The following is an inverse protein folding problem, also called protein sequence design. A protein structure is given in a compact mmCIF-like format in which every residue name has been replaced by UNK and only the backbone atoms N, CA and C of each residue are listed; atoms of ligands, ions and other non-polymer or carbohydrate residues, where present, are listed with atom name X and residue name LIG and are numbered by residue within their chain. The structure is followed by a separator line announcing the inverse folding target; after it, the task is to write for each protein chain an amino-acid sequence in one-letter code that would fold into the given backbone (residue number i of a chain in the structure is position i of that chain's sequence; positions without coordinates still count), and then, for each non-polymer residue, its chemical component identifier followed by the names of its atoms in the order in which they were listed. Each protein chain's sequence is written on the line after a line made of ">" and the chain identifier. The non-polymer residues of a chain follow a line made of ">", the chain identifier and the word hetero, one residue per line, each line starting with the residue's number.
data_IF_587467336001
#
_entry.id   IF_587467336001
#
_cell.length_a   1.000
_cell.length_b   1.000
_cell.length_c   1.000
_cell.angle_alpha   90.00
_cell.angle_beta   90.00
_cell.angle_gamma   90.00
#
_symmetry.space_group_name_H-M   'P 1'
#
loop_
_entity.id
_entity.type
_entity.pdbx_description
1 polymer ?
#
# COMPACT_ATOMS: atom_id res chain seq x y z
N UNK A 1 -18.14 -21.97 -12.08
CA UNK A 1 -17.36 -21.20 -12.68
C UNK A 1 -17.77 -19.53 -11.83
N UNK A 2 -17.38 -19.11 -11.25
CA UNK A 2 -17.73 -17.91 -10.65
C UNK A 2 -17.75 -17.18 -11.29
N UNK A 3 -18.76 -16.16 -11.86
CA UNK A 3 -18.78 -14.69 -11.95
C UNK A 3 -18.18 -13.60 -11.79
N UNK A 4 -17.72 -12.74 -12.34
CA UNK A 4 -17.02 -11.39 -11.66
C UNK A 4 -18.58 -10.87 -11.10
N UNK A 5 -19.58 -10.73 -11.65
CA UNK A 5 -21.11 -10.53 -10.70
C UNK A 5 -21.14 -10.53 -9.49
N UNK A 6 -20.82 -11.97 -9.11
CA UNK A 6 -21.08 -12.58 -7.77
C UNK A 6 -19.79 -12.05 -7.23
N UNK A 7 -18.70 -12.12 -7.51
CA UNK A 7 -17.73 -11.72 -6.90
C UNK A 7 -17.50 -10.41 -6.31
N UNK A 8 -18.66 -8.99 -7.07
CA UNK A 8 -18.34 -8.36 -6.67
C UNK A 8 -19.22 -8.12 -5.63
N UNK A 9 -20.29 -8.66 -5.68
CA UNK A 9 -21.62 -8.74 -4.17
C UNK A 9 -20.72 -9.33 -3.19
N UNK A 10 -19.74 -10.03 -3.15
CA UNK A 10 -19.15 -9.98 -2.11
C UNK A 10 -18.17 -9.38 -1.59
N UNK A 11 -17.37 -8.79 -2.28
CA UNK A 11 -16.00 -8.22 -2.21
C UNK A 11 -15.96 -6.40 -2.29
N UNK A 12 -17.03 -6.07 -3.37
CA UNK A 12 -17.72 -4.78 -3.49
C UNK A 12 -16.47 -3.81 -4.27
N UNK A 13 -16.01 -4.04 -5.72
CA UNK A 13 -15.71 -3.94 -6.81
C UNK A 13 -15.87 -2.58 -6.84
N UNK A 14 -15.05 -1.45 -7.22
CA UNK A 14 -15.13 -0.10 -7.80
C UNK A 14 -16.07 -0.14 -9.03
N UNK A 15 -16.67 0.37 -9.55
CA UNK A 15 -17.69 0.28 -11.31
C UNK A 15 -16.60 0.66 -11.94
N UNK A 16 -14.86 1.43 -11.83
CA UNK A 16 -14.38 1.08 -12.76
C UNK A 16 -13.69 -0.24 -13.10
N UNK A 17 -13.32 -0.87 -11.90
CA UNK A 17 -12.71 -2.42 -12.10
C UNK A 17 -13.35 -3.36 -12.79
N UNK A 18 -14.93 -3.20 -12.46
CA UNK A 18 -15.97 -3.53 -12.41
C UNK A 18 -15.85 -3.43 -13.79
N UNK A 19 -16.60 -2.18 -14.37
CA UNK A 19 -16.60 -2.18 -16.14
C UNK A 19 -14.85 -2.32 -16.73
N UNK A 20 -13.61 -2.51 -16.38
CA UNK A 20 -13.10 -3.24 -16.93
C UNK A 20 -12.75 -4.77 -17.20
N UNK A 21 -12.98 -5.44 -15.82
CA UNK A 21 -13.05 -6.80 -16.66
C UNK A 21 -14.04 -7.09 -17.31
N UNK A 22 -15.34 -6.73 -17.59
CA UNK A 22 -16.31 -6.64 -18.42
C UNK A 22 -16.23 -6.46 -19.87
N UNK A 23 -15.46 -5.37 -19.95
CA UNK A 23 -14.99 -4.98 -21.79
C UNK A 23 -14.00 -5.57 -21.89
N UNK A 24 -12.66 -6.26 -20.85
CA UNK A 24 -11.67 -6.56 -21.77
C UNK A 24 -12.15 -8.16 -21.21
N UNK A 25 -13.05 -8.84 -21.45
CA UNK A 25 -13.84 -10.13 -21.67
C UNK A 25 -12.93 -10.85 -19.99
N UNK A 26 -12.62 -10.31 -19.16
CA UNK A 26 -12.46 -11.21 -17.69
C UNK A 26 -13.94 -11.41 -17.05
N UNK A 27 -14.49 -12.38 -17.15
CA UNK A 27 -15.91 -12.45 -16.93
C UNK A 27 -16.18 -13.21 -15.34
N UNK A 28 -15.31 -14.27 -15.63
CA UNK A 28 -15.30 -15.14 -14.22
C UNK A 28 -13.78 -14.77 -13.87
N UNK A 29 -13.69 -15.60 -12.13
CA UNK A 29 -12.50 -15.75 -11.54
C UNK A 29 -11.87 -16.13 -12.74
N UNK A 30 -11.47 -17.63 -12.92
CA UNK A 30 -10.90 -18.42 -13.77
C UNK A 30 -10.13 -17.48 -14.65
N UNK A 31 -10.78 -16.90 -15.89
CA UNK A 31 -10.30 -15.43 -16.62
C UNK A 31 -9.57 -14.39 -15.99
N UNK A 32 -10.34 -13.76 -15.21
CA UNK A 32 -9.81 -12.81 -13.98
C UNK A 32 -7.81 -13.24 -13.91
N UNK A 33 -7.74 -14.67 -13.00
CA UNK A 33 -6.57 -15.22 -12.15
C UNK A 33 -5.76 -15.85 -13.63
N UNK A 34 -6.03 -16.22 -14.66
CA UNK A 34 -5.52 -16.56 -15.85
C UNK A 34 -4.44 -15.16 -16.24
N UNK A 35 -5.21 -14.52 -16.79
CA UNK A 35 -4.63 -12.93 -17.20
C UNK A 35 -3.19 -12.71 -16.16
N UNK A 36 -3.86 -12.39 -14.60
CA UNK A 36 -3.03 -12.19 -13.91
C UNK A 36 -1.67 -13.06 -13.88
N UNK A 37 -1.81 -14.09 -13.90
CA UNK A 37 -0.79 -15.40 -13.94
C UNK A 37 0.28 -15.44 -14.67
N UNK A 38 -0.86 -14.66 -16.27
CA UNK A 38 0.10 -14.38 -17.40
C UNK A 38 0.85 -12.86 -17.61
N UNK A 39 0.56 -12.16 -17.16
CA UNK A 39 0.77 -10.69 -17.59
C UNK A 39 1.55 -9.89 -16.02
N UNK A 40 1.26 -10.90 -14.93
CA UNK A 40 1.90 -10.31 -13.64
C UNK A 40 1.22 -9.05 -13.28
N UNK A 41 0.39 -8.01 -13.92
CA UNK A 41 -0.66 -6.96 -14.17
C UNK A 41 -1.54 -7.16 -14.98
N UNK A 42 -2.57 -5.93 -14.81
CA UNK A 42 -3.38 -5.36 -15.64
C UNK A 42 -3.54 -4.13 -16.31
N UNK A 43 -2.13 -3.49 -16.63
CA UNK A 43 -1.88 -2.06 -16.89
C UNK A 43 -1.89 -2.38 -18.58
N UNK A 44 -2.14 -3.37 -19.46
CA UNK A 44 -2.24 -3.31 -20.27
C UNK A 44 -3.74 -3.48 -21.03
N UNK A 45 -4.88 -3.75 -19.91
CA UNK A 45 -5.98 -3.61 -20.24
C UNK A 45 -6.38 -2.03 -20.65
N UNK A 46 -7.43 -2.55 -21.42
CA UNK A 46 -8.03 -1.42 -21.95
C UNK A 46 -8.87 -0.68 -21.00
N UNK A 47 -8.38 0.59 -20.65
CA UNK A 47 -9.07 1.70 -19.69
C UNK A 47 -8.75 1.33 -18.46
N UNK A 48 -7.83 0.18 -17.79
CA UNK A 48 -6.76 -0.10 -16.51
C UNK A 48 -5.87 0.92 -16.44
N UNK A 49 -6.42 2.34 -15.58
CA UNK A 49 -5.74 2.59 -14.89
C UNK A 49 -5.19 2.14 -13.68
N UNK A 50 -3.36 2.84 -13.10
CA UNK A 50 -3.16 1.98 -12.11
C UNK A 50 -3.88 2.11 -10.96
N UNK A 51 -4.33 2.77 -10.28
CA UNK A 51 -5.49 2.62 -9.50
C UNK A 51 -6.71 1.36 -8.95
N UNK A 52 -7.13 0.82 -10.94
CA UNK A 52 -7.78 -0.35 -11.10
C UNK A 52 -6.82 -1.28 -10.90
N UNK A 53 -5.79 -1.07 -11.72
CA UNK A 53 -4.65 -2.25 -11.50
C UNK A 53 -4.76 -2.84 -10.33
N UNK A 54 -4.23 -2.12 -9.03
CA UNK A 54 -3.76 -2.26 -8.27
C UNK A 54 -4.96 -3.16 -7.54
N UNK A 55 -6.02 -2.62 -7.49
CA UNK A 55 -7.86 -3.28 -7.21
C UNK A 55 -7.28 -4.75 -7.25
N UNK A 56 -7.69 -4.75 -8.82
CA UNK A 56 -7.66 -6.00 -9.64
C UNK A 56 -6.35 -7.23 -8.97
N UNK A 57 -5.28 -6.80 -9.00
CA UNK A 57 -4.44 -7.53 -8.08
C UNK A 57 -4.62 -7.61 -6.72
N UNK A 58 -4.94 -6.99 -6.32
CA UNK A 58 -5.55 -7.00 -4.61
C UNK A 58 -6.88 -8.22 -4.46
N UNK A 59 -7.81 -7.94 -5.56
CA UNK A 59 -8.78 -9.04 -5.75
C UNK A 59 -8.10 -10.66 -6.04
N UNK A 60 -6.98 -10.28 -7.24
CA UNK A 60 -6.57 -11.98 -7.23
C UNK A 60 -5.39 -12.68 -6.23
N UNK A 61 -5.16 -11.44 -5.14
CA UNK A 61 -4.56 -12.30 -4.04
C UNK A 61 -5.69 -12.72 -3.20
N UNK A 62 -6.32 -12.41 -3.18
CA UNK A 62 -7.62 -12.49 -2.05
C UNK A 62 -8.65 -13.86 -2.61
N UNK A 63 -8.64 -13.82 -3.63
CA UNK A 63 -9.48 -14.91 -4.26
C UNK A 63 -8.12 -16.57 -4.29
N UNK A 64 -7.08 -15.96 -4.61
CA UNK A 64 -6.06 -17.55 -4.47
C UNK A 64 -5.84 -17.57 -2.77
N UNK A 65 -6.36 -16.85 -1.99
CA UNK A 65 -6.11 -17.28 -0.62
C UNK A 65 -7.23 -18.08 -0.35
N UNK A 66 -8.57 -17.99 -0.66
CA UNK A 66 -9.69 -18.25 -0.55
C UNK A 66 -9.66 -19.71 -1.60
N UNK A 67 -9.39 -20.13 -2.58
CA UNK A 67 -9.43 -21.20 -3.58
C UNK A 67 -8.07 -22.22 -3.24
N UNK A 68 -6.70 -21.87 -3.19
CA UNK A 68 -5.20 -22.50 -2.91
C UNK A 68 -5.70 -22.60 -1.19
N UNK A 69 -5.80 -23.97 -0.51
CA UNK A 69 -4.80 -24.22 0.30
C UNK A 69 -3.50 -24.81 -0.09
N UNK A 70 -2.17 -24.23 0.47
CA UNK A 70 -0.54 -24.74 -0.32
C UNK A 70 -0.35 -24.18 -1.52
N UNK A 71 0.75 -22.96 -1.70
CA UNK A 71 1.65 -22.59 -2.50
C UNK A 71 1.69 -22.04 -3.53
N UNK A 72 2.16 -20.30 -3.26
CA UNK A 72 3.05 -19.47 -3.81
C UNK A 72 3.18 -18.65 -2.44
N UNK A 73 4.57 -18.61 -2.02
CA UNK A 73 5.33 -17.88 -1.22
C UNK A 73 4.37 -16.25 -0.89
N UNK A 74 3.73 -16.70 0.08
CA UNK A 74 3.51 -15.26 1.24
C UNK A 74 4.49 -13.40 0.86
N UNK A 75 3.62 -13.18 -0.20
CA UNK A 75 3.85 -11.52 -0.32
C UNK A 75 3.42 -10.77 0.70
N UNK A 76 3.38 -11.36 2.13
CA UNK A 76 3.10 -11.11 3.32
C UNK A 76 4.58 -10.98 3.55
N UNK A 77 5.94 -9.96 2.86
CA UNK A 77 6.54 -9.92 3.80
C UNK A 77 6.39 -9.29 5.07
N UNK A 78 6.52 -9.88 6.58
CA UNK A 78 6.59 -9.68 7.59
C UNK A 78 7.38 -8.00 7.46
N UNK A 79 6.33 -7.42 8.59
CA UNK A 79 6.78 -6.65 8.84
C UNK A 79 7.92 -6.45 9.32
N UNK A 80 9.29 -5.76 8.99
CA UNK A 80 10.09 -5.72 8.95
C UNK A 80 10.51 -5.83 10.73
N UNK A 81 10.77 -7.07 10.99
CA UNK A 81 11.09 -7.33 12.66
C UNK A 81 11.65 -6.51 13.37
N UNK A 82 12.86 -5.78 12.70
CA UNK A 82 13.87 -4.98 12.67
C UNK A 82 12.84 -2.97 13.14
N UNK A 83 12.14 -2.99 11.93
CA UNK A 83 11.84 -1.44 12.11
C UNK A 83 10.26 -1.76 13.55
N UNK A 84 9.76 -3.19 13.82
CA UNK A 84 8.68 -2.82 14.71
C UNK A 84 9.62 -2.54 16.04
N UNK A 85 11.05 -3.57 16.03
CA UNK A 85 11.37 -3.46 17.35
C UNK A 85 11.84 -2.19 17.57
N UNK A 86 12.40 -1.72 16.57
CA UNK A 86 13.17 0.16 16.71
C UNK A 86 11.47 0.89 17.19
N UNK A 87 10.45 0.70 16.51
CA UNK A 87 9.42 1.73 16.52
C UNK A 87 9.10 1.48 18.48
N UNK A 88 9.16 0.16 18.29
CA UNK A 88 8.56 -0.12 19.98
C UNK A 88 9.65 0.53 21.24
N UNK A 89 11.18 0.75 20.59
CA UNK A 89 12.19 1.30 21.13
C UNK A 89 12.18 2.53 21.26
N UNK A 90 11.08 3.24 20.77
CA UNK A 90 11.57 4.67 20.51
C UNK A 90 11.06 5.82 22.25
N UNK A 91 12.16 6.28 22.62
CA UNK A 91 11.33 7.02 23.57
C UNK A 91 10.90 8.36 22.96
N UNK A 92 9.67 8.85 24.21
CA UNK A 92 8.89 10.23 23.86
C UNK A 92 9.58 11.32 23.15
N UNK A 93 10.64 11.23 23.25
CA UNK A 93 11.98 11.94 23.33
C UNK A 93 11.99 12.39 21.78
N UNK A 94 12.65 11.18 21.38
CA UNK A 94 12.85 10.37 20.01
C UNK A 94 11.88 10.30 18.97
N UNK A 95 10.68 10.09 19.62
CA UNK A 95 9.60 10.29 18.66
C UNK A 95 8.64 11.80 18.25
N UNK A 96 9.38 12.68 19.54
CA UNK A 96 9.25 14.01 19.37
C UNK A 96 9.90 14.63 18.28
N UNK A 97 11.48 14.19 17.92
CA UNK A 97 12.62 14.69 17.27
C UNK A 97 12.30 14.38 15.76
N UNK A 98 11.95 12.87 15.93
CA UNK A 98 11.56 11.93 14.47
C UNK A 98 10.25 13.09 14.37
N UNK A 99 9.49 13.23 14.88
CA UNK A 99 8.18 13.68 14.21
C UNK A 99 8.45 14.98 14.20
N UNK A 100 9.35 16.16 14.13
CA UNK A 100 9.49 16.81 13.55
C UNK A 100 10.09 16.92 12.27
N UNK A 101 11.48 15.98 12.32
CA UNK A 101 12.12 15.81 11.13
C UNK A 101 11.23 15.19 9.90
N UNK A 102 10.28 14.25 9.98
CA UNK A 102 9.11 13.77 9.35
C UNK A 102 8.49 15.17 8.79
N UNK A 103 7.96 15.59 9.64
CA UNK A 103 7.13 17.38 8.96
C UNK A 103 8.08 17.65 8.46
N UNK A 104 9.63 18.09 9.02
CA UNK A 104 10.45 19.47 7.95
C UNK A 104 10.69 18.30 5.96
N UNK A 105 10.77 17.00 5.76
CA UNK A 105 11.19 15.94 5.25
C UNK A 105 9.39 16.61 3.93
N UNK A 106 8.42 16.11 4.78
CA UNK A 106 7.63 16.45 4.13
C UNK A 106 7.13 17.74 3.26
N UNK A 107 7.63 19.08 3.97
CA UNK A 107 7.70 20.38 3.00
C UNK A 107 8.68 19.91 2.03
N UNK A 108 9.69 19.14 1.85
CA UNK A 108 10.46 18.92 0.73
C UNK A 108 10.26 18.28 -1.01
N UNK A 109 8.67 17.64 -0.20
CA UNK A 109 8.04 16.58 -1.42
C UNK A 109 7.29 17.51 -2.33
N UNK A 110 6.61 17.55 -3.50
CA UNK A 110 5.68 18.46 -4.26
C UNK A 110 4.11 18.41 -3.49
N UNK A 111 3.79 19.95 -3.78
CA UNK A 111 2.34 20.18 -2.96
C UNK A 111 1.82 19.00 -3.41
N UNK A 112 1.50 18.27 -4.92
CA UNK A 112 0.51 17.06 -4.90
C UNK A 112 0.46 16.11 -4.03
N UNK A 113 1.86 15.59 -3.53
CA UNK A 113 1.92 14.47 -2.65
C UNK A 113 1.61 14.72 -1.26
N UNK A 114 2.31 16.07 -0.85
CA UNK A 114 1.88 16.27 0.24
C UNK A 114 0.33 17.30 0.94
N UNK A 115 -0.02 17.39 -0.26
CA UNK A 115 -1.17 17.99 -0.05
C UNK A 115 -2.36 16.49 -0.23
N UNK A 116 -2.21 14.84 -1.08
CA UNK A 116 -2.35 13.57 -0.32
C UNK A 116 -1.93 13.08 1.14
N UNK A 117 -0.72 13.41 1.37
CA UNK A 117 -0.38 13.23 2.86
C UNK A 117 -1.22 13.81 4.01
N UNK A 118 -1.48 15.02 3.88
CA UNK A 118 -2.26 15.66 4.67
C UNK A 118 -4.40 15.11 5.40
N UNK A 119 -4.16 15.22 3.17
CA UNK A 119 -6.13 14.02 3.49
C UNK A 119 -5.88 12.75 3.85
N UNK A 120 -4.73 11.70 3.88
CA UNK A 120 -4.51 10.61 4.20
C UNK A 120 -4.45 10.33 5.88
N UNK A 121 -3.59 11.48 6.56
CA UNK A 121 -3.45 11.63 7.94
C UNK A 121 -4.25 12.78 8.86
N UNK A 122 -5.17 13.31 7.69
CA UNK A 122 -6.17 13.87 8.94
C UNK A 122 -5.90 15.16 9.59
N UNK A 123 -4.29 15.73 8.27
CA UNK A 123 -3.90 17.15 9.25
C UNK A 123 -2.63 16.81 9.14
N UNK A 124 -2.50 16.02 10.33
CA UNK A 124 -1.16 15.56 11.37
C UNK A 124 0.17 14.61 10.78
N UNK A 125 0.58 14.54 10.87
CA UNK A 125 2.03 13.33 10.48
C UNK A 125 3.11 13.32 11.61
N UNK A 126 2.52 12.39 11.85
CA UNK A 126 3.17 11.95 13.65
C UNK A 126 3.80 10.44 12.91
N UNK A 127 4.79 10.13 13.90
CA UNK A 127 5.54 8.72 13.90
C UNK A 127 4.50 7.76 14.07
N UNK A 128 3.59 7.48 15.16
CA UNK A 128 2.82 6.81 15.45
C UNK A 128 1.80 6.45 13.96
N UNK A 129 1.33 7.47 13.59
CA UNK A 129 0.25 7.56 12.37
C UNK A 129 0.80 7.39 11.34
N UNK A 130 2.40 7.40 10.80
CA UNK A 130 2.61 6.98 10.00
C UNK A 130 3.02 5.57 10.12
N UNK A 131 3.67 4.93 11.03
CA UNK A 131 3.83 3.61 11.82
C UNK A 131 2.31 2.58 11.65
N UNK A 132 1.70 3.12 12.13
CA UNK A 132 0.06 2.55 12.58
C UNK A 132 -0.98 2.22 10.69
N UNK A 133 -0.79 3.55 10.01
CA UNK A 133 -1.76 3.56 9.02
C UNK A 133 -0.53 2.95 7.93
N UNK A 134 0.79 3.14 7.34
CA UNK A 134 1.77 3.21 6.72
C UNK A 134 2.35 1.60 6.92
N UNK A 135 3.53 2.01 7.98
CA UNK A 135 4.70 1.17 8.01
C UNK A 135 4.30 -0.37 8.58
N UNK A 136 3.23 -0.51 9.36
CA UNK A 136 2.95 -1.38 9.80
C UNK A 136 1.46 -2.23 9.25
N UNK A 137 1.30 -1.29 7.89
CA UNK A 137 0.27 -2.37 7.14
C UNK A 137 1.08 -2.82 5.62
N UNK A 138 1.09 -4.08 5.79
CA UNK A 138 2.20 -4.64 4.77
C UNK A 138 1.53 -4.61 3.04
N UNK A 139 0.15 -3.93 3.18
CA UNK A 139 -0.74 -4.01 1.66
C UNK A 139 -0.48 -2.83 1.24
N UNK A 140 0.05 -1.46 2.04
CA UNK A 140 -0.10 0.03 1.51
C UNK A 140 0.29 -0.19 0.44
N UNK A 141 -0.05 0.72 -0.44
CA UNK A 141 0.26 1.11 -1.59
C UNK A 141 -0.18 2.52 -1.78
N UNK A 142 1.10 3.57 -1.49
CA UNK A 142 0.85 4.82 -1.89
C UNK A 142 -0.37 5.43 -3.05
N UNK A 143 -1.09 4.67 -4.25
CA UNK A 143 -1.42 4.83 -5.09
C UNK A 143 -2.96 4.32 -4.70
N UNK A 144 -3.48 4.03 -3.44
CA UNK A 144 -4.66 3.75 -2.85
C UNK A 144 -4.80 5.13 -1.98
N UNK A 145 -4.15 6.36 -1.95
CA UNK A 145 -4.57 7.43 -1.39
C UNK A 145 -4.60 8.48 -2.48
N UNK A 146 -5.99 9.03 -1.95
CA UNK A 146 -6.51 10.28 -2.94
C UNK A 146 -6.05 11.25 -3.35
N UNK A 147 -5.73 11.46 -4.39
CA UNK A 147 -4.90 12.36 -5.82
C UNK A 147 -3.44 12.10 -5.67
N UNK A 148 -3.31 11.16 -5.23
CA UNK A 148 -1.97 9.89 -5.78
C UNK A 148 -1.92 10.04 -7.22
N UNK A 149 -0.71 9.86 -8.11
CA UNK A 149 -0.53 9.66 -9.32
C UNK A 149 0.90 9.35 -9.02
N UNK A 150 1.35 8.69 -10.91
CA UNK A 150 2.81 8.28 -10.69
C UNK A 150 4.11 8.92 -10.13
N UNK A 151 3.99 10.08 -10.40
CA UNK A 151 5.09 11.06 -9.36
C UNK A 151 5.14 11.24 -8.09
N UNK A 152 3.77 11.40 -7.84
CA UNK A 152 3.33 11.41 -5.94
C UNK A 152 3.85 9.88 -5.36
N UNK A 153 3.27 9.24 -6.17
CA UNK A 153 3.98 7.91 -5.53
C UNK A 153 5.10 7.72 -5.41
N UNK A 154 6.07 8.14 -6.55
CA UNK A 154 7.16 7.78 -6.03
C UNK A 154 8.09 8.39 -4.98
N UNK A 155 7.60 9.65 -4.65
CA UNK A 155 7.85 10.76 -4.02
C UNK A 155 7.69 10.32 -2.36
N UNK A 156 6.40 9.67 -2.57
CA UNK A 156 5.71 8.82 -1.56
C UNK A 156 6.35 7.90 -0.54
N UNK A 157 6.76 6.56 -1.84
CA UNK A 157 7.93 5.59 -1.81
C UNK A 157 8.93 5.94 -1.10
N UNK A 158 9.75 7.29 -1.60
CA UNK A 158 11.02 7.84 -1.07
C UNK A 158 10.99 7.93 0.25
N UNK A 159 9.82 9.12 0.65
CA UNK A 159 9.65 9.62 1.91
C UNK A 159 9.27 8.09 3.20
N UNK A 160 8.83 7.28 2.93
CA UNK A 160 8.20 6.17 3.33
C UNK A 160 9.56 5.42 3.83
N UNK A 161 10.48 5.19 3.18
CA UNK A 161 11.78 4.37 2.52
C UNK A 161 12.40 5.12 3.69
N UNK A 162 12.19 6.89 3.84
CA UNK A 162 13.43 7.17 4.82
C UNK A 162 12.68 7.53 5.73
N UNK A 163 11.54 7.56 6.19
CA UNK A 163 11.18 7.42 7.38
C UNK A 163 11.04 6.04 7.86
N UNK A 164 10.86 5.02 7.37
CA UNK A 164 11.41 3.75 7.92
C UNK A 164 13.36 3.89 8.10
N UNK A 165 13.75 4.44 7.82
CA UNK A 165 15.37 4.20 8.06
C UNK A 165 15.92 4.96 9.33
N UNK A 166 14.70 6.45 9.48
CA UNK A 166 15.09 7.14 10.75
C UNK A 166 14.70 6.50 12.11
N UNK A 167 13.15 5.34 11.67
CA UNK A 167 12.61 5.02 13.16
C UNK A 167 14.00 3.70 13.21
N UNK A 168 14.48 3.21 12.64
CA UNK A 168 15.28 2.18 12.63
C UNK A 168 16.56 2.63 12.95
N UNK A 169 17.27 3.56 12.85
CA UNK A 169 17.99 4.71 12.93
C UNK A 169 17.98 5.03 14.73
N UNK A 170 16.77 5.46 15.10
CA UNK A 170 16.35 6.29 16.46
C UNK A 170 16.13 5.41 17.19
N UNK A 171 15.65 4.24 16.90
CA UNK A 171 15.01 2.81 18.03
C UNK A 171 16.26 2.21 17.90
N UNK A 172 17.10 1.87 17.21
CA UNK A 172 18.43 1.19 17.48
C UNK A 172 19.51 1.90 18.00
N UNK A 173 19.57 2.97 18.18
CA UNK A 173 20.41 4.30 19.49
C UNK A 173 20.24 4.33 21.08
N UNK A 174 19.27 3.77 20.82
CA UNK A 174 19.69 3.48 22.95
C UNK A 174 20.22 2.34 23.37
N UNK A 175 21.50 2.51 23.27
CA UNK A 175 22.41 1.67 24.38
C UNK A 175 21.29 1.76 25.82
N UNK A 176 21.34 -0.01 25.98
CA UNK A 176 21.10 -0.14 27.59
C UNK A 176 22.03 0.27 28.14
N UNK A 177 21.14 1.40 29.23
CA UNK A 177 21.45 2.03 30.24
C UNK A 177 20.42 1.36 31.97
#
# INVERSE_FOLDING_TARGET
>A
MISIDEINKSIGMSARALNICMINDLKDVDSLLSYYHKNGDFLDLTNCGIKSNLELKILCEHLKSQMGSNGTESLRSKVNPKLKGAYENLSKDSRKKLSNILRHEITKISLRSRNSFFRFFDGEVNVDQLYSKILSNPTFDPLSMEGVGRRSEKEIKEFITLASDLIIEYGGDEPSQ
#
